data_IF_935485378847
#
_entry.id   IF_935485378847
#
_cell.length_a   1.000
_cell.length_b   1.000
_cell.length_c   1.000
_cell.angle_alpha   90.00
_cell.angle_beta   90.00
_cell.angle_gamma   90.00
#
_symmetry.space_group_name_H-M   'P 1'
#
loop_
_entity.id
_entity.type
_entity.pdbx_description
1 polymer ?
#
# COMPACT_ATOMS: atom_id res chain seq x y z
N UNK A 1 -13.17 6.00 -18.03
CA UNK A 1 -12.46 6.42 -16.33
C UNK A 1 -13.54 6.05 -15.50
N UNK A 2 -12.02 4.97 -15.47
CA UNK A 2 -12.47 3.64 -13.93
C UNK A 2 -11.82 4.23 -13.07
N UNK A 3 -12.36 4.77 -12.03
CA UNK A 3 -12.44 5.06 -10.73
C UNK A 3 -11.58 3.39 -9.71
N UNK A 4 -10.51 3.71 -9.45
CA UNK A 4 -9.64 2.62 -8.90
C UNK A 4 -10.55 2.41 -7.52
N UNK A 5 -11.45 1.42 -7.19
CA UNK A 5 -11.67 1.07 -5.51
C UNK A 5 -9.80 1.13 -4.47
N UNK A 6 -9.80 1.77 -3.67
CA UNK A 6 -8.96 1.76 -2.73
C UNK A 6 -8.57 -0.29 -2.55
N UNK A 7 -7.28 -0.63 -2.65
CA UNK A 7 -6.71 -1.92 -2.66
C UNK A 7 -6.91 -2.69 -1.35
N UNK A 8 -8.00 -3.62 -1.11
CA UNK A 8 -7.85 -4.76 0.03
C UNK A 8 -6.90 -5.41 0.32
N UNK A 9 -6.79 -5.80 1.76
CA UNK A 9 -5.27 -6.69 2.12
C UNK A 9 -5.07 -7.44 0.99
N UNK A 10 -5.46 -8.12 0.64
CA UNK A 10 -4.97 -9.53 -0.39
C UNK A 10 -4.63 -8.69 -1.71
N UNK A 11 -4.79 -7.85 -2.01
CA UNK A 11 -4.14 -6.70 -3.50
C UNK A 11 -2.81 -5.96 -2.72
N UNK A 12 -2.77 -5.40 -1.33
CA UNK A 12 -1.17 -5.16 -1.11
C UNK A 12 -0.54 -6.38 -0.77
N UNK A 13 -0.91 -7.51 -0.33
CA UNK A 13 0.10 -8.79 -0.54
C UNK A 13 0.03 -9.18 -1.74
N UNK A 14 -0.50 -9.13 -2.53
CA UNK A 14 -0.27 -9.76 -4.03
C UNK A 14 0.99 -9.16 -4.41
N UNK A 15 0.56 -7.38 -4.14
CA UNK A 15 1.57 -6.30 -5.03
C UNK A 15 3.01 -6.57 -4.33
N UNK A 16 3.30 -6.56 -2.86
CA UNK A 16 3.93 -6.82 -1.99
C UNK A 16 4.55 -8.06 -2.30
N UNK A 17 4.26 -9.25 -2.82
CA UNK A 17 4.79 -10.75 -3.55
C UNK A 17 5.35 -10.22 -4.95
N UNK A 18 5.55 -9.62 -5.66
CA UNK A 18 5.57 -9.20 -6.21
C UNK A 18 6.98 -8.62 -6.97
N UNK A 19 7.29 -7.81 -5.33
CA UNK A 19 8.74 -7.06 -5.47
C UNK A 19 9.47 -8.67 -4.82
N UNK A 20 9.55 -9.61 -4.01
CA UNK A 20 9.92 -10.94 -3.78
C UNK A 20 9.15 -11.86 -2.75
N UNK A 21 9.96 -12.86 -2.73
CA UNK A 21 9.05 -14.24 -1.85
C UNK A 21 8.72 -13.82 0.10
N UNK A 22 7.73 -12.91 -0.29
CA UNK A 22 7.27 -12.71 1.25
C UNK A 22 6.82 -14.02 2.18
N UNK A 23 7.35 -14.58 3.16
CA UNK A 23 7.00 -15.88 3.89
C UNK A 23 5.96 -15.46 4.57
N UNK A 24 4.90 -16.79 4.36
CA UNK A 24 3.26 -16.74 4.50
C UNK A 24 3.09 -16.65 5.95
N UNK A 25 2.81 -15.44 6.30
CA UNK A 25 2.32 -15.13 7.45
C UNK A 25 2.96 -13.79 8.27
N UNK A 26 3.63 -13.57 7.45
CA UNK A 26 4.57 -11.87 7.69
C UNK A 26 3.58 -10.80 7.65
N UNK A 27 2.95 -9.97 8.94
CA UNK A 27 2.23 -8.97 8.65
C UNK A 27 3.10 -7.62 8.54
N UNK A 28 4.26 -7.90 8.69
CA UNK A 28 5.18 -6.61 8.78
C UNK A 28 5.79 -5.99 7.82
N UNK A 29 5.82 -5.09 7.35
CA UNK A 29 6.16 -4.32 6.17
C UNK A 29 7.74 -3.96 6.52
N UNK A 30 8.67 -4.01 5.53
CA UNK A 30 9.67 -3.63 6.02
C UNK A 30 9.90 -2.38 4.85
N UNK A 31 10.96 -1.51 5.64
CA UNK A 31 11.11 -0.36 4.51
C UNK A 31 11.27 -0.25 3.04
N UNK A 32 12.23 -0.96 2.19
CA UNK A 32 12.06 -1.28 1.01
C UNK A 32 10.71 -1.86 0.33
N UNK A 33 9.87 -3.07 1.24
CA UNK A 33 8.51 -3.14 0.55
C UNK A 33 7.63 -2.18 0.75
N UNK A 34 7.84 -1.52 2.07
CA UNK A 34 6.81 -0.14 2.13
C UNK A 34 7.19 0.84 0.52
N UNK A 35 8.52 1.19 0.68
CA UNK A 35 9.44 2.15 -0.66
C UNK A 35 8.45 1.87 -1.99
N UNK A 36 8.39 0.58 -2.17
CA UNK A 36 7.64 -0.24 -3.65
C UNK A 36 6.18 -0.14 -3.56
N UNK A 37 5.66 -0.29 -2.24
CA UNK A 37 4.31 -0.41 -2.42
C UNK A 37 3.82 1.03 -2.44
N UNK A 38 4.63 2.04 -2.26
CA UNK A 38 4.01 3.33 -2.27
C UNK A 38 4.10 3.68 -3.71
N UNK A 39 5.15 3.96 -4.09
CA UNK A 39 5.59 3.99 -5.53
C UNK A 39 4.33 3.14 -6.41
N UNK A 40 4.09 1.60 -6.45
CA UNK A 40 2.98 1.58 -6.96
C UNK A 40 2.02 2.54 -6.79
N UNK A 41 1.12 2.87 -5.55
CA UNK A 41 0.01 3.22 -5.39
C UNK A 41 -0.05 4.72 -6.29
N UNK A 42 1.25 5.05 -5.77
CA UNK A 42 1.48 6.65 -7.05
C UNK A 42 1.17 6.59 -8.00
N UNK A 43 1.65 5.58 -8.74
CA UNK A 43 1.80 5.36 -10.10
C UNK A 43 0.75 5.11 -10.95
N UNK A 44 -0.16 3.94 -9.94
CA UNK A 44 -1.27 3.48 -10.06
C UNK A 44 -2.66 4.30 -9.85
N UNK A 45 -2.52 5.22 -8.89
CA UNK A 45 -3.99 6.15 -8.66
C UNK A 45 -3.79 7.27 -8.94
N UNK A 46 -2.31 7.75 -9.31
CA UNK A 46 -1.85 9.29 -9.55
C UNK A 46 -2.21 10.18 -8.51
N UNK A 47 -1.53 9.41 -6.94
CA UNK A 47 -1.80 10.38 -6.10
C UNK A 47 -0.41 10.35 -5.24
N UNK A 48 0.03 11.16 -4.13
CA UNK A 48 1.30 11.31 -3.75
C UNK A 48 0.85 10.89 -1.89
N UNK A 49 2.12 9.97 -1.41
CA UNK A 49 1.60 9.83 -0.27
C UNK A 49 2.66 10.49 0.61
N UNK A 50 2.37 10.92 1.05
CA UNK A 50 3.04 11.87 2.20
C UNK A 50 3.65 10.53 3.57
N UNK A 51 5.07 11.37 3.56
CA UNK A 51 6.07 10.51 4.52
C UNK A 51 5.05 9.81 6.01
N UNK A 52 4.43 11.09 6.71
CA UNK A 52 3.79 10.60 7.69
C UNK A 52 2.69 9.94 7.80
N UNK A 53 1.97 9.30 6.44
CA UNK A 53 1.45 7.89 6.23
C UNK A 53 2.48 7.22 6.05
N UNK A 54 3.35 6.93 5.55
CA UNK A 54 4.10 5.50 5.15
C UNK A 54 4.66 5.51 6.61
N UNK A 55 4.85 6.26 7.94
CA UNK A 55 5.65 5.57 8.92
C UNK A 55 4.72 4.99 10.06
N UNK A 56 3.80 5.28 9.89
CA UNK A 56 2.32 4.15 9.85
C UNK A 56 2.20 3.40 9.64
N UNK A 57 2.38 3.04 8.24
CA UNK A 57 2.50 1.26 7.51
C UNK A 57 3.47 0.47 7.25
N UNK A 58 3.57 0.29 9.01
CA UNK A 58 4.59 -0.92 9.30
C UNK A 58 3.99 -1.92 9.52
N UNK A 59 2.60 -2.39 8.74
CA UNK A 59 2.20 -3.74 8.68
C UNK A 59 1.05 -3.87 7.31
N UNK A 60 0.66 -4.76 7.25
CA UNK A 60 -0.26 -4.51 5.81
C UNK A 60 -1.01 -4.02 6.08
N UNK A 61 -2.12 -4.31 7.57
CA UNK A 61 -3.18 -4.25 7.95
C UNK A 61 -3.20 -2.58 7.96
N UNK A 62 -2.02 -1.60 8.64
CA UNK A 62 -2.37 -0.42 8.60
C UNK A 62 -1.58 0.11 6.99
N UNK A 63 -1.14 -0.33 6.01
CA UNK A 63 -1.09 0.18 4.81
C UNK A 63 -2.51 -0.03 4.15
N UNK A 64 -3.55 -0.81 4.33
CA UNK A 64 -4.23 -1.35 3.78
C UNK A 64 -5.35 -0.07 4.42
N UNK A 65 -5.70 0.54 5.80
CA UNK A 65 -6.13 1.57 6.43
C UNK A 65 -5.85 2.82 5.83
N UNK A 66 -4.51 3.19 5.80
CA UNK A 66 -4.12 4.28 5.80
C UNK A 66 -4.40 4.53 3.39
N UNK A 67 -4.32 3.57 3.39
CA UNK A 67 -4.26 3.54 1.61
C UNK A 67 -5.94 3.90 1.36
N UNK A 68 -6.96 3.41 1.98
CA UNK A 68 -8.45 3.42 2.04
C UNK A 68 -8.71 5.04 2.20
N UNK A 69 -8.49 5.47 3.49
CA UNK A 69 -8.41 6.86 3.75
C UNK A 69 -7.79 7.83 3.49
N UNK A 70 -6.93 7.79 2.54
CA UNK A 70 -6.01 8.74 1.46
C UNK A 70 -6.81 8.69 0.29
N UNK A 71 -7.19 7.45 0.01
CA UNK A 71 -7.70 7.17 -1.43
C UNK A 71 -9.22 7.43 -1.59
N UNK A 72 -9.68 7.58 -0.37
CA UNK A 72 -11.45 7.79 0.04
C UNK A 72 -11.69 9.63 -0.19
N UNK A 73 -10.17 9.70 0.48
CA UNK A 73 -10.37 11.41 0.66
C UNK A 73 -10.00 12.63 -0.53
N UNK A 74 -9.14 11.60 -1.96
CA UNK A 74 -8.77 12.12 -2.79
C UNK A 74 -10.10 11.94 -3.94
N UNK A 75 -11.20 11.33 -3.85
CA UNK A 75 -12.18 11.04 -4.57
C UNK A 75 -13.27 11.96 -4.34
#
# INVERSE_FOLDING_TARGET
MTILPPPGRAEVIDWLAGLGQRPPGTERIDSMELAWLVHQVEQRYGVELPDEQLERMTTIDAAVAVLAEVLSSHV
#
